data_IF_884573350779
#
_entry.id   IF_884573350779
#
_cell.length_a   1.000
_cell.length_b   1.000
_cell.length_c   1.000
_cell.angle_alpha   90.00
_cell.angle_beta   90.00
_cell.angle_gamma   90.00
#
_symmetry.space_group_name_H-M   'P 1'
#
loop_
_entity.id
_entity.type
_entity.pdbx_description
1 polymer ?
#
# COMPACT_ATOMS: atom_id res chain seq x y z
N UNK A 1 -8.52 3.87 23.04
CA UNK A 1 -7.57 4.70 23.55
C UNK A 1 -6.53 4.72 24.49
N UNK A 2 -4.96 4.32 24.10
CA UNK A 2 -3.77 3.82 24.84
C UNK A 2 -4.04 5.06 25.69
N UNK A 3 -3.77 4.95 27.06
CA UNK A 3 -3.28 5.98 28.14
C UNK A 3 -2.29 6.12 27.70
N UNK A 4 -1.86 7.67 28.41
CA UNK A 4 -0.89 8.40 28.54
C UNK A 4 0.38 8.24 29.29
N UNK A 5 0.06 7.03 30.50
CA UNK A 5 0.36 6.69 31.30
C UNK A 5 1.33 5.37 30.51
N UNK A 6 0.11 4.58 30.16
CA UNK A 6 1.05 3.33 29.27
C UNK A 6 2.27 4.03 27.76
N UNK A 7 1.97 4.62 27.12
CA UNK A 7 2.36 5.24 25.96
C UNK A 7 3.70 5.52 27.09
N UNK A 8 3.96 6.06 28.14
CA UNK A 8 5.43 6.48 28.80
C UNK A 8 5.89 5.09 28.97
N UNK A 9 5.17 4.05 29.69
CA UNK A 9 5.89 2.82 30.17
C UNK A 9 6.44 2.48 28.57
N UNK A 10 5.46 2.20 27.89
CA UNK A 10 5.94 1.60 26.41
C UNK A 10 7.28 2.04 26.08
N UNK A 11 7.51 3.31 26.21
CA UNK A 11 8.40 4.29 25.32
C UNK A 11 10.08 3.77 26.47
N UNK A 12 9.67 3.51 27.41
CA UNK A 12 11.07 2.70 28.47
C UNK A 12 11.52 1.62 28.04
N UNK A 13 10.37 1.11 27.06
CA UNK A 13 10.85 -0.97 26.84
C UNK A 13 11.98 -0.62 25.64
N UNK A 14 12.34 -2.07 25.05
CA UNK A 14 13.32 -1.73 24.27
C UNK A 14 12.84 -1.90 22.93
N UNK A 15 13.09 -1.26 21.40
CA UNK A 15 12.28 -0.92 20.62
C UNK A 15 11.77 -2.49 20.03
N UNK A 16 12.46 -3.00 19.74
CA UNK A 16 12.08 -4.57 19.73
C UNK A 16 10.74 -5.07 20.11
N UNK A 17 11.33 -5.08 21.60
CA UNK A 17 9.66 -5.89 22.49
C UNK A 17 8.61 -4.82 22.22
N UNK A 18 8.82 -3.12 22.02
CA UNK A 18 7.61 -2.37 22.04
C UNK A 18 7.14 -3.15 20.54
N UNK A 19 7.41 -3.39 19.29
CA UNK A 19 7.61 -3.55 18.11
C UNK A 19 6.31 -5.11 18.43
N UNK A 20 6.91 -6.22 19.07
CA UNK A 20 5.88 -6.99 19.74
C UNK A 20 4.98 -7.05 20.20
N UNK A 21 4.78 -5.99 20.69
CA UNK A 21 3.13 -5.66 21.85
C UNK A 21 2.75 -4.74 20.55
N UNK A 22 3.23 -4.01 19.89
CA UNK A 22 2.36 -3.00 19.21
C UNK A 22 1.86 -4.06 18.31
N UNK A 23 2.21 -4.83 17.62
CA UNK A 23 2.04 -6.22 16.95
C UNK A 23 0.75 -7.02 17.33
N UNK A 24 0.92 -7.38 18.71
CA UNK A 24 0.20 -7.85 19.29
C UNK A 24 -1.35 -7.09 19.15
N UNK A 25 -0.81 -5.72 19.82
CA UNK A 25 -1.92 -5.27 20.20
C UNK A 25 -3.27 -4.71 18.41
N UNK A 26 -2.40 -4.55 17.35
CA UNK A 26 -2.98 -4.24 15.90
C UNK A 26 -3.74 -5.43 15.54
N UNK A 27 -3.03 -6.66 15.97
CA UNK A 27 -3.63 -7.94 15.13
C UNK A 27 -5.25 -8.27 16.05
N UNK A 28 -4.95 -7.96 17.37
CA UNK A 28 -6.18 -8.27 18.15
C UNK A 28 -6.88 -6.81 18.07
N UNK A 29 -6.93 -6.14 17.43
CA UNK A 29 -7.70 -5.07 16.64
C UNK A 29 -8.25 -5.69 15.32
N UNK A 30 -7.53 -5.90 14.65
CA UNK A 30 -7.78 -6.10 13.49
C UNK A 30 -8.95 -7.16 13.26
N UNK A 31 -8.61 -8.41 14.10
CA UNK A 31 -9.52 -9.73 14.37
C UNK A 31 -10.75 -9.26 15.47
N UNK A 32 -10.67 -8.05 15.89
CA UNK A 32 -12.12 -8.15 16.43
C UNK A 32 -12.66 -6.79 15.77
N UNK A 33 -12.31 -5.93 15.23
CA UNK A 33 -13.16 -5.25 14.02
C UNK A 33 -13.48 -5.47 12.89
N UNK A 34 -12.13 -6.22 12.10
CA UNK A 34 -12.57 -6.14 10.67
C UNK A 34 -12.73 -7.73 10.52
N UNK A 35 -13.63 -7.89 9.40
CA UNK A 35 -14.50 -9.02 8.99
C UNK A 35 -13.54 -8.95 7.62
N UNK A 36 -12.49 -9.88 7.18
CA UNK A 36 -11.74 -9.96 5.67
C UNK A 36 -12.53 -11.02 5.15
N UNK A 37 -12.61 -11.08 3.93
CA UNK A 37 -12.82 -11.33 2.98
C UNK A 37 -11.62 -11.39 1.48
N UNK A 38 -11.30 -12.40 1.70
CA UNK A 38 -9.86 -12.24 0.33
C UNK A 38 -10.66 -13.47 -0.52
N UNK A 39 -10.31 -13.02 -2.05
CA UNK A 39 -10.53 -13.81 -3.33
C UNK A 39 -9.16 -13.49 -4.40
N UNK A 40 -8.89 -14.61 -5.13
CA UNK A 40 -7.54 -13.96 -5.91
C UNK A 40 -6.47 -14.58 -5.49
N UNK A 41 -6.43 -15.43 -3.86
CA UNK A 41 -4.67 -14.92 -3.38
C UNK A 41 -4.01 -15.52 -4.16
N UNK A 42 -4.43 -16.83 -4.92
CA UNK A 42 -4.11 -18.03 -6.27
C UNK A 42 -3.22 -17.28 -6.91
N UNK A 43 -3.97 -16.18 -7.49
CA UNK A 43 -3.43 -15.20 -8.80
C UNK A 43 -1.67 -14.78 -8.54
N UNK A 44 -1.35 -14.83 -7.40
CA UNK A 44 0.17 -14.41 -6.66
C UNK A 44 0.97 -15.13 -7.61
N UNK A 45 0.75 -16.46 -6.88
CA UNK A 45 1.78 -17.42 -7.72
C UNK A 45 2.26 -17.52 -9.13
N UNK A 46 1.21 -16.94 -10.33
CA UNK A 46 1.01 -16.78 -11.86
C UNK A 46 2.25 -15.92 -11.84
N UNK A 47 2.48 -14.98 -11.56
CA UNK A 47 3.86 -13.88 -11.36
C UNK A 47 4.96 -14.52 -11.53
N UNK A 48 5.60 -14.82 -12.22
CA UNK A 48 6.97 -15.45 -12.25
C UNK A 48 7.96 -14.04 -11.95
N UNK A 49 9.21 -14.73 -10.81
CA UNK A 49 9.96 -14.13 -10.42
C UNK A 49 9.73 -13.06 -9.27
N UNK A 50 9.99 -11.73 -9.34
CA UNK A 50 10.30 -10.65 -8.56
C UNK A 50 8.73 -10.35 -8.65
N UNK A 51 7.95 -9.31 -7.51
CA UNK A 51 6.61 -8.82 -8.01
C UNK A 51 6.65 -7.36 -7.14
N UNK A 52 5.67 -6.69 -8.12
CA UNK A 52 5.28 -5.25 -7.86
C UNK A 52 3.93 -5.64 -7.46
N UNK A 53 3.20 -5.72 -5.89
CA UNK A 53 1.90 -5.59 -5.33
C UNK A 53 1.75 -4.10 -5.86
N UNK A 54 0.49 -3.89 -6.25
CA UNK A 54 -0.40 -2.57 -6.55
C UNK A 54 -1.61 -2.69 -5.53
N UNK A 55 -1.96 -1.40 -5.02
CA UNK A 55 -2.93 -1.55 -4.39
C UNK A 55 -3.68 -0.05 -4.33
N UNK A 56 -5.34 0.50 -4.21
CA UNK A 56 -5.72 2.05 -3.98
C UNK A 56 -5.43 1.92 -2.17
N UNK A 57 -5.67 3.11 -2.31
CA UNK A 57 -5.09 3.43 -0.65
C UNK A 57 -6.21 4.07 -0.18
N UNK A 58 -6.64 3.98 1.13
CA UNK A 58 -8.04 4.61 1.59
C UNK A 58 -7.90 4.96 3.01
N UNK A 59 -7.07 3.62 3.65
CA UNK A 59 -6.99 3.69 5.08
C UNK A 59 -4.93 3.34 5.81
N UNK A 60 -4.82 3.94 6.49
CA UNK A 60 -3.82 3.56 7.67
C UNK A 60 -3.52 2.18 8.00
N UNK A 61 -4.84 1.24 7.91
CA UNK A 61 -4.69 0.08 8.24
C UNK A 61 -4.52 -0.74 6.75
N UNK A 62 -4.77 -0.55 5.91
CA UNK A 62 -4.39 -1.11 4.58
C UNK A 62 -2.63 -1.84 4.56
N UNK A 63 -1.89 -0.85 4.93
CA UNK A 63 -0.96 -1.60 4.95
C UNK A 63 -0.72 -2.56 6.15
N UNK A 64 -0.72 -2.26 7.44
CA UNK A 64 -1.13 -3.05 8.26
C UNK A 64 -1.60 -4.62 7.73
N UNK A 65 -3.07 -4.37 7.06
CA UNK A 65 -3.72 -5.89 7.01
C UNK A 65 -3.06 -6.51 5.16
N UNK A 66 -2.37 -5.66 4.48
CA UNK A 66 -1.64 -6.09 3.18
C UNK A 66 -0.37 -7.10 4.03
N UNK A 67 0.25 -6.33 4.56
CA UNK A 67 1.43 -7.01 5.21
C UNK A 67 0.92 -8.35 6.26
N UNK A 68 -0.28 -8.30 6.85
CA UNK A 68 -0.45 -9.69 7.67
C UNK A 68 -1.10 -10.33 6.27
N UNK A 69 -1.62 -10.21 5.33
CA UNK A 69 -1.65 -11.01 4.35
C UNK A 69 -0.56 -11.57 3.55
N UNK A 70 0.64 -10.93 3.42
CA UNK A 70 1.66 -11.03 2.14
C UNK A 70 2.77 -11.38 3.06
N UNK A 71 3.01 -11.20 4.35
CA UNK A 71 4.27 -11.17 4.70
C UNK A 71 5.18 -12.49 4.78
N UNK A 72 4.29 -13.75 5.21
CA UNK A 72 4.83 -15.00 5.36
C UNK A 72 5.79 -15.40 4.03
N UNK A 73 4.63 -15.39 3.09
CA UNK A 73 4.87 -15.94 1.78
C UNK A 73 5.62 -15.54 1.09
N UNK A 74 5.72 -13.62 1.03
CA UNK A 74 6.05 -13.15 -0.42
C UNK A 74 6.69 -11.45 0.00
N UNK A 75 6.36 -11.54 1.85
CA UNK A 75 7.45 -10.54 2.31
C UNK A 75 7.59 -9.39 1.60
N UNK A 76 6.56 -8.92 1.22
CA UNK A 76 7.10 -7.34 0.15
C UNK A 76 7.42 -6.35 1.62
N UNK A 77 8.45 -5.43 0.59
CA UNK A 77 8.89 -4.08 0.94
C UNK A 77 8.02 -3.03 0.72
N UNK A 78 6.84 -2.12 1.72
CA UNK A 78 6.16 -1.50 1.05
C UNK A 78 7.03 0.02 0.97
N UNK A 79 6.67 1.00 -0.45
CA UNK A 79 6.84 2.35 -0.42
C UNK A 79 5.91 2.87 0.12
N UNK A 80 6.43 3.88 1.58
CA UNK A 80 6.44 5.12 1.77
C UNK A 80 6.57 5.99 1.66
N UNK A 81 5.60 7.06 1.85
CA UNK A 81 6.10 8.81 1.71
C UNK A 81 6.88 9.45 3.23
N UNK A 82 7.82 10.02 2.53
CA UNK A 82 8.61 10.38 4.14
C UNK A 82 7.75 11.21 4.75
N UNK A 83 6.41 11.34 5.74
CA UNK A 83 5.92 12.01 6.25
C UNK A 83 5.93 12.22 7.55
N UNK A 84 6.99 13.36 8.10
CA UNK A 84 7.55 13.49 9.60
C UNK A 84 6.38 13.89 10.22
N UNK A 85 5.96 12.35 11.03
CA UNK A 85 5.04 12.39 11.99
C UNK A 85 5.65 12.30 13.37
N UNK A 86 5.47 13.37 14.25
CA UNK A 86 5.82 13.32 15.14
C UNK A 86 4.96 12.34 16.29
N UNK A 87 4.09 11.92 15.63
CA UNK A 87 3.25 11.54 16.27
C UNK A 87 3.67 9.99 16.64
N UNK A 88 3.61 9.39 17.80
CA UNK A 88 4.60 8.36 18.21
C UNK A 88 3.99 6.97 17.54
N UNK A 89 2.10 6.95 17.65
CA UNK A 89 1.42 5.86 17.16
C UNK A 89 1.65 5.63 16.16
N UNK A 90 1.76 6.30 15.08
CA UNK A 90 2.04 6.65 13.77
C UNK A 90 3.28 5.94 13.44
N UNK A 91 4.47 6.42 14.24
CA UNK A 91 5.96 6.33 14.02
C UNK A 91 6.05 4.30 14.50
N UNK A 92 4.83 3.84 15.28
CA UNK A 92 5.28 2.14 15.46
C UNK A 92 4.55 1.88 14.57
N UNK A 93 3.20 2.20 13.97
CA UNK A 93 2.78 1.52 12.65
C UNK A 93 3.26 1.15 11.47
N UNK A 94 4.60 2.50 11.45
CA UNK A 94 5.26 2.25 10.59
C UNK A 94 6.51 1.34 10.44
N UNK A 95 6.98 1.40 11.59
CA UNK A 95 7.63 0.28 11.91
C UNK A 95 7.31 -1.21 11.86
N UNK A 96 6.35 -1.05 12.56
CA UNK A 96 5.42 -2.65 12.35
C UNK A 96 5.67 -3.20 10.67
N UNK A 97 6.05 -2.15 9.49
CA UNK A 97 5.75 -3.04 7.91
C UNK A 97 7.35 -2.59 7.20
N UNK A 98 7.82 -3.51 7.05
CA UNK A 98 9.15 -3.27 6.50
C UNK A 98 8.48 -2.05 4.94
N UNK A 99 9.53 -0.95 5.18
CA UNK A 99 9.21 -0.18 4.26
C UNK A 99 10.57 0.56 4.02
N UNK A 100 10.62 1.43 2.67
CA UNK A 100 11.46 1.93 1.61
C UNK A 100 11.06 3.05 1.90
N UNK A 101 11.74 3.98 2.10
CA UNK A 101 11.19 5.81 2.28
C UNK A 101 11.13 6.36 0.90
N UNK A 102 10.16 7.91 0.45
CA UNK A 102 10.54 7.80 -1.08
C UNK A 102 9.81 9.51 -0.32
N UNK A 103 10.65 10.56 -1.26
CA UNK A 103 10.06 11.84 -1.11
C UNK A 103 8.92 12.07 -1.59
N UNK A 104 7.45 12.43 -0.87
CA UNK A 104 6.40 12.78 -1.34
C UNK A 104 6.66 13.82 -3.12
N UNK A 105 5.86 13.93 -4.13
CA UNK A 105 6.37 14.83 -5.08
C UNK A 105 7.33 15.67 -5.49
N UNK A 106 8.19 14.74 -5.58
CA UNK A 106 9.51 15.10 -5.95
C UNK A 106 9.65 13.76 -7.01
N UNK A 107 11.08 14.63 -7.74
CA UNK A 107 11.66 13.57 -8.85
C UNK A 107 13.07 12.62 -8.15
N UNK A 108 12.38 11.96 -6.85
CA UNK A 108 13.10 11.51 -5.84
C UNK A 108 14.01 9.93 -6.83
N UNK A 109 15.24 10.27 -7.43
CA UNK A 109 15.95 9.42 -8.25
C UNK A 109 16.30 8.48 -7.37
N UNK A 110 17.19 9.33 -6.22
CA UNK A 110 17.81 8.38 -5.25
C UNK A 110 17.06 7.14 -4.77
N UNK A 111 15.66 7.41 -4.18
CA UNK A 111 14.91 5.94 -3.97
C UNK A 111 14.33 5.63 -4.79
N UNK A 112 14.37 6.12 -6.33
CA UNK A 112 13.56 4.86 -7.54
C UNK A 112 14.81 4.24 -7.36
N UNK A 113 16.29 4.47 -8.21
CA UNK A 113 17.18 3.82 -7.78
C UNK A 113 17.37 2.69 -7.09
N UNK A 114 17.26 3.39 -5.57
CA UNK A 114 17.07 2.24 -4.71
C UNK A 114 16.12 1.27 -4.76
N UNK A 115 15.11 1.70 -4.99
CA UNK A 115 14.15 0.74 -5.04
C UNK A 115 14.31 -0.16 -6.50
N UNK A 116 14.98 -0.08 -7.50
CA UNK A 116 15.01 -0.69 -8.41
C UNK A 116 16.00 -2.10 -8.75
N UNK A 117 16.83 -1.37 -7.58
CA UNK A 117 18.17 -2.22 -7.19
C UNK A 117 17.68 -3.54 -6.67
N UNK A 118 16.71 -2.90 -5.52
CA UNK A 118 16.01 -3.64 -4.63
C UNK A 118 15.29 -4.54 -5.29
N UNK A 119 14.56 -4.51 -5.69
CA UNK A 119 13.19 -4.90 -6.78
C UNK A 119 14.14 -6.54 -7.94
N UNK A 120 15.27 -5.67 -8.47
CA UNK A 120 16.54 -6.75 -9.54
C UNK A 120 17.02 -7.70 -8.92
N UNK A 121 17.31 -7.44 -7.15
CA UNK A 121 17.52 -8.75 -6.45
C UNK A 121 17.05 -9.58 -5.85
N UNK A 122 15.68 -9.08 -6.23
CA UNK A 122 14.47 -10.57 -5.88
C UNK A 122 13.64 -9.67 -4.82
N UNK A 123 13.61 -8.71 -4.65
CA UNK A 123 13.16 -8.28 -2.78
C UNK A 123 11.43 -7.52 -3.76
N UNK A 124 10.24 -8.06 -3.65
CA UNK A 124 8.93 -7.83 -3.72
C UNK A 124 8.71 -6.79 -3.07
N UNK A 125 7.78 -5.72 -3.78
CA UNK A 125 7.45 -4.37 -3.65
C UNK A 125 6.10 -4.39 -3.27
N UNK A 126 5.74 -3.64 -2.56
CA UNK A 126 4.18 -3.20 -2.60
C UNK A 126 4.54 -1.26 -2.48
N UNK A 127 3.04 -1.10 -3.61
CA UNK A 127 3.28 0.73 -3.56
C UNK A 127 1.45 0.80 -3.78
N UNK A 128 0.92 1.86 -3.31
CA UNK A 128 0.20 2.19 -3.73
C UNK A 128 -0.24 3.80 -4.30
N UNK A 129 -0.07 3.49 -6.22
CA UNK A 129 0.11 4.39 -6.39
C UNK A 129 -0.21 5.79 -6.60
N UNK A 130 -1.54 5.99 -6.23
CA UNK A 130 -2.12 7.15 -6.09
C UNK A 130 -1.11 8.16 -5.00
N UNK A 131 -0.43 7.46 -4.17
CA UNK A 131 0.51 8.37 -3.24
C UNK A 131 0.50 8.99 -2.18
N UNK A 132 -1.33 8.69 -2.05
CA UNK A 132 -1.62 9.39 -0.40
C UNK A 132 -3.23 8.56 -0.46
N UNK A 133 -3.53 8.91 0.93
CA UNK A 133 -5.08 8.04 1.05
C UNK A 133 -6.35 8.68 0.22
N UNK A 134 -6.78 8.04 -0.71
CA UNK A 134 -8.05 8.82 -0.93
C UNK A 134 -9.32 9.27 0.17
N UNK A 135 -9.75 10.43 0.64
CA UNK A 135 -10.32 10.94 1.17
C UNK A 135 -11.79 10.36 0.78
N UNK A 136 -12.19 10.23 -0.31
CA UNK A 136 -13.43 10.34 -0.46
C UNK A 136 -13.88 8.64 -0.78
N UNK A 137 -13.03 7.75 -0.80
CA UNK A 137 -12.74 6.52 -1.22
C UNK A 137 -12.46 5.97 -2.33
N UNK A 138 -13.00 6.74 -3.02
CA UNK A 138 -12.77 6.09 -4.75
C UNK A 138 -11.49 6.97 -5.15
N UNK A 139 -11.21 6.11 -6.15
CA UNK A 139 -9.77 5.85 -6.55
C UNK A 139 -9.14 7.98 -7.15
N UNK A 140 -8.29 8.09 -6.79
CA UNK A 140 -7.46 9.42 -7.59
C UNK A 140 -6.12 8.87 -8.01
N UNK A 141 -5.98 9.72 -9.28
CA UNK A 141 -4.91 9.75 -10.01
C UNK A 141 -3.57 8.90 -9.34
N UNK A 142 -3.55 8.36 -10.11
CA UNK A 142 -1.63 7.61 -10.23
C UNK A 142 -0.27 8.55 -10.24
N UNK A 143 0.43 8.48 -9.54
CA UNK A 143 1.77 8.81 -9.67
C UNK A 143 2.51 8.11 -10.32
N UNK A 144 3.27 9.04 -11.46
CA UNK A 144 4.37 8.11 -12.79
C UNK A 144 5.11 7.07 -12.22
N UNK A 145 5.67 6.93 -10.71
CA UNK A 145 7.12 6.48 -10.60
C UNK A 145 6.82 5.11 -10.42
N UNK A 146 5.28 4.26 -10.61
CA UNK A 146 4.70 3.13 -10.25
C UNK A 146 5.50 2.74 -11.69
N UNK A 147 5.28 3.45 -12.87
CA UNK A 147 6.05 3.42 -13.99
C UNK A 147 7.20 3.16 -14.25
N UNK A 148 8.07 4.15 -13.90
CA UNK A 148 9.01 4.22 -14.09
C UNK A 148 9.77 2.54 -13.66
N UNK A 149 9.51 2.50 -12.15
CA UNK A 149 10.23 0.98 -11.61
C UNK A 149 9.37 -0.25 -12.50
N UNK A 150 8.67 -0.15 -12.46
CA UNK A 150 8.04 -1.24 -13.67
C UNK A 150 8.79 -1.26 -14.99
N UNK A 151 8.86 -0.36 -16.03
CA UNK A 151 9.61 -0.04 -17.02
C UNK A 151 11.15 -0.93 -16.89
N UNK A 152 12.11 -0.24 -15.33
CA UNK A 152 13.49 -0.48 -15.17
C UNK A 152 13.69 -1.81 -14.54
N UNK A 153 12.71 -2.60 -13.52
CA UNK A 153 12.37 -3.70 -13.33
C UNK A 153 12.40 -5.08 -14.06
N UNK A 154 11.46 -4.51 -15.03
CA UNK A 154 10.60 -5.36 -15.90
C UNK A 154 9.93 -6.69 -15.02
N UNK A 155 9.62 -6.33 -13.65
CA UNK A 155 8.92 -7.09 -12.57
C UNK A 155 7.47 -7.09 -13.06
N UNK A 156 6.88 -8.15 -13.24
CA UNK A 156 5.58 -8.20 -13.07
C UNK A 156 4.37 -7.70 -12.13
N UNK A 157 3.19 -7.05 -12.53
CA UNK A 157 2.44 -6.65 -11.05
C UNK A 157 1.58 -7.29 -11.22
N UNK A 158 1.18 -7.45 -9.76
CA UNK A 158 0.00 -7.90 -9.03
C UNK A 158 -1.15 -7.01 -8.50
N UNK A 159 -1.88 -6.53 -9.43
CA UNK A 159 -2.84 -5.80 -8.77
C UNK A 159 -3.80 -6.41 -7.97
N UNK A 160 -3.82 -5.17 -6.45
CA UNK A 160 -4.98 -5.77 -5.23
C UNK A 160 -6.03 -4.54 -5.31
N UNK A 161 -7.33 -4.63 -5.04
CA UNK A 161 -8.47 -3.86 -5.06
C UNK A 161 -8.90 -4.24 -3.56
N UNK A 162 -9.02 -3.20 -2.39
CA UNK A 162 -9.18 -3.08 -1.50
C UNK A 162 -10.68 -2.35 -1.43
N UNK A 163 -11.88 -2.65 -0.59
CA UNK A 163 -12.77 -2.04 0.12
C UNK A 163 -13.15 -2.29 1.66
N UNK A 164 -13.59 -0.80 2.74
CA UNK A 164 -14.04 -1.11 3.59
C UNK A 164 -12.76 -0.88 4.86
N UNK A 165 -11.33 -0.91 4.11
CA UNK A 165 -10.52 -0.53 5.35
C UNK A 165 -11.23 1.14 5.53
N UNK A 166 -11.81 2.52 4.56
CA UNK A 166 -11.78 3.83 4.85
C UNK A 166 -13.33 3.96 6.21
N UNK A 167 -14.12 2.22 6.49
CA UNK A 167 -14.36 2.59 7.20
C UNK A 167 -14.25 1.61 8.59
N UNK A 168 -13.48 0.71 8.11
CA UNK A 168 -12.34 0.01 9.51
C UNK A 168 -11.60 0.81 10.45
N UNK A 169 -10.64 1.62 9.41
CA UNK A 169 -9.77 3.23 9.97
C UNK A 169 -10.28 3.98 9.43
N UNK A 170 -11.31 5.09 9.67
CA UNK A 170 -11.47 6.35 9.00
C UNK A 170 -10.48 7.10 8.84
N UNK A 171 -10.32 8.36 7.95
CA UNK A 171 -9.20 9.38 7.98
C UNK A 171 -9.49 10.68 8.99
N UNK A 172 -8.96 10.84 10.08
CA UNK A 172 -9.08 11.87 11.26
C UNK A 172 -10.02 13.28 10.16
N UNK A 173 -10.37 13.72 10.62
CA UNK A 173 -10.63 14.70 9.82
C UNK A 173 -9.49 16.30 10.50
N UNK A 174 -8.71 15.94 11.37
CA UNK A 174 -7.60 17.02 11.59
C UNK A 174 -6.57 16.75 11.30
N UNK A 175 -6.34 15.43 10.88
CA UNK A 175 -5.48 14.93 10.26
C UNK A 175 -4.45 14.52 11.35
N UNK A 176 -5.09 14.33 12.32
CA UNK A 176 -4.35 13.82 13.35
C UNK A 176 -4.60 12.45 13.01
N UNK A 177 -3.35 11.79 12.96
CA UNK A 177 -3.48 10.14 12.49
C UNK A 177 -3.90 9.59 14.00
N UNK A 178 -3.20 9.84 15.10
CA UNK A 178 -3.03 9.31 16.33
C UNK A 178 -4.76 9.57 16.85
N UNK A 179 -5.98 10.65 16.03
CA UNK A 179 -7.14 10.54 16.65
C UNK A 179 -8.42 9.45 15.75
N UNK A 180 -7.48 8.71 14.67
CA UNK A 180 -7.99 7.55 13.87
C UNK A 180 -8.16 6.38 14.60
N UNK A 181 -9.37 6.10 14.94
CA UNK A 181 -10.20 4.59 15.73
C UNK A 181 -10.74 3.77 14.90
N UNK A 182 -10.65 2.33 15.55
CA UNK A 182 -10.84 1.38 14.68
C UNK A 182 -12.78 0.69 14.77
N UNK A 183 -13.19 0.63 13.89
CA UNK A 183 -14.93 0.78 13.81
C UNK A 183 -14.91 -0.76 12.98
N UNK A 184 -16.35 -1.69 13.45
CA UNK A 184 -16.64 -2.69 12.76
C UNK A 184 -16.52 -2.55 11.53
N UNK A 185 -16.07 -3.25 10.39
CA UNK A 185 -16.24 -2.95 8.87
C UNK A 185 -16.15 -4.37 8.49
N UNK A 186 -17.02 -4.57 7.59
CA UNK A 186 -16.60 -5.63 6.40
C UNK A 186 -15.20 -5.37 5.27
N UNK A 187 -14.29 -5.77 5.13
CA UNK A 187 -13.29 -5.84 4.59
C UNK A 187 -12.82 -6.83 3.39
N UNK A 188 -13.38 -6.24 1.86
CA UNK A 188 -13.19 -6.97 1.26
C UNK A 188 -11.48 -6.93 0.37
N UNK A 189 -10.59 -8.15 -0.16
CA UNK A 189 -9.56 -8.00 -1.13
C UNK A 189 -9.93 -8.69 -1.87
N UNK A 190 -9.57 -8.28 -3.18
CA UNK A 190 -9.49 -8.93 -4.53
C UNK A 190 -7.95 -8.99 -5.15
N UNK A 191 -7.35 -10.14 -5.28
CA UNK A 191 -6.00 -10.51 -5.97
C UNK A 191 -6.71 -10.20 -7.74
N UNK A 192 -5.85 -9.32 -8.14
CA UNK A 192 -5.97 -9.56 -9.72
C UNK A 192 -4.93 -10.85 -9.64
N UNK A 193 -4.89 -10.68 -11.61
CA UNK A 193 -3.97 -12.04 -12.09
C UNK A 193 -2.59 -10.59 -12.57
N UNK A 194 -1.38 -11.03 -12.67
CA UNK A 194 -0.45 -10.45 -13.00
C UNK A 194 -0.38 -9.61 -14.05
N UNK A 195 -0.22 -8.77 -14.31
CA UNK A 195 -0.02 -7.88 -15.43
C UNK A 195 1.47 -7.41 -15.91
N UNK A 196 1.56 -6.97 -17.12
CA UNK A 196 2.95 -6.84 -17.54
C UNK A 196 2.08 -5.20 -18.22
N UNK A 197 3.55 -4.36 -18.78
CA UNK A 197 3.61 -2.85 -19.82
C UNK A 197 2.82 -3.43 -20.68
N UNK A 198 2.07 -2.41 -21.27
CA UNK A 198 1.99 -2.64 -23.03
C UNK A 198 3.09 -2.45 -23.68
N UNK A 199 3.32 -2.73 -24.82
CA UNK A 199 4.66 -2.56 -25.59
C UNK A 199 3.74 -0.93 -26.59
N UNK A 200 5.31 -0.18 -26.50
CA UNK A 200 5.15 1.04 -26.96
C UNK A 200 4.81 0.90 -28.81
N UNK A 201 3.70 1.34 -29.61
CA UNK A 201 3.50 1.25 -30.53
C UNK A 201 4.24 2.24 -31.23
N UNK A 202 4.20 1.50 -32.67
CA UNK A 202 6.21 2.41 -33.49
C UNK A 202 5.56 3.78 -33.86
N UNK A 203 4.53 4.26 -33.66
CA UNK A 203 4.09 6.13 -34.13
C UNK A 203 3.80 6.76 -33.09
N UNK A 204 3.89 6.22 -32.04
CA UNK A 204 3.04 6.36 -30.22
C UNK A 204 4.08 7.57 -29.83
N UNK A 205 3.80 8.88 -29.57
CA UNK A 205 4.36 9.90 -28.68
C UNK A 205 4.79 9.07 -27.17
N UNK A 206 5.84 9.83 -26.81
CA UNK A 206 6.27 8.79 -25.36
C UNK A 206 5.30 9.59 -24.25
N UNK A 207 4.65 10.75 -23.72
CA UNK A 207 3.87 10.65 -23.31
C UNK A 207 2.32 10.41 -23.39
N UNK A 208 2.20 9.70 -24.41
CA UNK A 208 0.78 9.05 -25.22
C UNK A 208 1.45 7.87 -24.51
N UNK A 209 2.33 7.07 -24.49
CA UNK A 209 2.57 5.75 -24.15
C UNK A 209 2.63 6.18 -22.79
N UNK A 210 2.89 6.66 -22.01
CA UNK A 210 3.00 6.98 -20.55
C UNK A 210 1.73 7.04 -19.85
N UNK A 211 0.55 7.48 -20.62
CA UNK A 211 -0.07 8.27 -19.90
C UNK A 211 -1.24 6.80 -20.28
N UNK A 212 -1.05 6.09 -21.45
CA UNK A 212 -1.54 4.94 -21.93
C UNK A 212 -1.40 3.39 -20.97
N UNK A 213 0.09 3.21 -20.26
CA UNK A 213 0.39 2.72 -19.18
C UNK A 213 0.12 2.82 -17.85
N UNK A 214 -0.09 4.18 -17.83
CA UNK A 214 -0.32 4.38 -16.47
C UNK A 214 -2.07 4.12 -16.05
N UNK A 215 -2.52 4.58 -17.24
CA UNK A 215 -4.21 4.30 -17.48
C UNK A 215 -4.64 2.61 -17.13
N UNK A 216 -3.59 1.77 -17.61
CA UNK A 216 -2.92 0.63 -17.92
C UNK A 216 -3.24 -0.23 -15.98
N UNK A 217 -2.33 0.69 -15.44
CA UNK A 217 -1.79 0.10 -14.56
C UNK A 217 -3.09 0.55 -13.27
N UNK A 218 -3.60 1.33 -13.51
CA UNK A 218 -4.17 2.06 -12.78
C UNK A 218 -5.75 1.06 -12.44
N UNK A 219 -6.39 0.88 -14.16
CA UNK A 219 -7.38 0.39 -14.53
C UNK A 219 -7.49 -1.45 -14.06
N UNK A 220 -6.00 -1.82 -13.97
CA UNK A 220 -6.16 -2.83 -12.86
C UNK A 220 -6.62 -3.23 -12.03
N UNK A 221 -6.08 -2.36 -11.38
CA UNK A 221 -6.47 -1.93 -9.83
C UNK A 221 -8.63 -2.07 -9.80
N UNK A 222 -9.04 -0.49 -10.62
CA UNK A 222 -10.28 -0.55 -10.82
C UNK A 222 -11.10 -1.40 -10.90
N UNK A 223 -10.67 -2.54 -11.96
CA UNK A 223 -11.23 -3.99 -12.54
C UNK A 223 -11.91 -4.56 -11.30
N UNK A 224 -11.03 -4.46 -10.25
CA UNK A 224 -11.29 -5.00 -8.84
C UNK A 224 -11.99 -4.73 -8.19
N UNK A 225 -12.92 -3.40 -8.21
CA UNK A 225 -13.41 -2.88 -7.19
C UNK A 225 -15.02 -2.36 -7.61
N UNK A 226 -15.60 -2.18 -6.93
CA UNK A 226 -17.32 -1.59 -7.15
C UNK A 226 -16.80 -0.58 -7.73
N UNK A 227 -17.70 0.08 -8.96
CA UNK A 227 -18.01 1.22 -9.29
C UNK A 227 -17.66 2.64 -8.39
N UNK A 228 -18.21 2.38 -7.50
CA UNK A 228 -18.12 3.95 -6.48
C UNK A 228 -17.24 4.14 -5.97
N UNK A 229 -16.18 2.77 -6.55
CA UNK A 229 -14.46 3.44 -5.59
C UNK A 229 -13.47 3.64 -6.85
N UNK A 230 -14.02 3.70 -8.01
CA UNK A 230 -13.28 3.60 -9.42
C UNK A 230 -12.99 4.93 -9.59
N UNK A 231 -13.56 5.77 -9.04
CA UNK A 231 -13.19 6.99 -8.92
C UNK A 231 -12.94 7.65 -10.63
N UNK A 232 -11.86 8.16 -10.80
CA UNK A 232 -11.41 9.03 -11.90
C UNK A 232 -10.57 7.89 -13.45
N UNK A 233 -11.18 6.18 -12.40
CA UNK A 233 -10.81 4.91 -13.42
C UNK A 233 -12.03 4.21 -13.84
N UNK A 234 -13.35 4.85 -13.86
CA UNK A 234 -14.69 4.26 -13.89
C UNK A 234 -14.88 4.08 -15.59
#
# INVERSE_FOLDING_TARGET
>A
MLSPTFVKVVNMLPESLVLKITKIIVNRYLKKYANIKIEGFENIDKAKGTKIFICNHLSNSDGLILDKLLREKYDPTFVAGIKLSNDPITKLGIXMVKTVNIKPNSADKEAITKIVKMVRGGENLLIFPEGTRSRTGAMIEGKKGILLIARLTKAEIVPIGMTGTEKLLPIAKDXDMGGEKFNYADVNIKIGEPISLPKKDKDEAKHEYDDRCMTYIMKSIANLLPEEYRGVYK
#
